data_IF_050989092581
#
_entry.id   IF_050989092581
#
_cell.length_a   1.000
_cell.length_b   1.000
_cell.length_c   1.000
_cell.angle_alpha   90.00
_cell.angle_beta   90.00
_cell.angle_gamma   90.00
#
_symmetry.space_group_name_H-M   'P 1'
#
loop_
_entity.id
_entity.type
_entity.pdbx_description
1 polymer ?
#
# COMPACT_ATOMS: atom_id res chain seq x y z
N UNK A 1 4.13 -37.28 26.55
CA UNK A 1 3.95 -36.19 27.39
C UNK A 1 4.00 -35.34 26.60
N UNK A 2 2.61 -34.67 26.45
CA UNK A 2 1.56 -34.53 26.79
C UNK A 2 1.65 -32.90 26.18
N UNK A 3 0.72 -32.86 24.80
CA UNK A 3 0.36 -31.93 24.57
C UNK A 3 -0.34 -30.64 24.52
N UNK A 4 -0.48 -30.71 25.69
CA UNK A 4 -1.19 -29.25 27.00
C UNK A 4 -0.69 -28.20 27.88
N UNK A 5 0.87 -28.35 27.10
CA UNK A 5 1.44 -27.54 27.98
C UNK A 5 1.68 -25.80 27.24
N UNK A 6 1.51 -26.32 25.67
CA UNK A 6 1.16 -24.71 24.52
C UNK A 6 0.46 -24.11 24.82
N UNK A 7 -0.73 -24.21 25.69
CA UNK A 7 -2.36 -23.26 25.16
C UNK A 7 -2.03 -22.24 26.17
N UNK A 8 -1.16 -22.73 27.38
CA UNK A 8 -1.49 -21.65 28.70
C UNK A 8 -0.56 -20.67 29.03
N UNK A 9 0.48 -20.23 27.86
CA UNK A 9 1.36 -18.73 27.84
C UNK A 9 0.30 -17.98 26.88
N UNK A 10 -0.83 -18.15 25.93
CA UNK A 10 -1.21 -16.94 25.15
C UNK A 10 -2.31 -16.04 26.08
N UNK A 11 -2.63 -16.25 27.52
CA UNK A 11 -4.04 -15.55 28.43
C UNK A 11 -3.65 -14.50 29.16
N UNK A 12 -2.41 -13.77 28.68
CA UNK A 12 -1.78 -12.85 29.33
C UNK A 12 -1.38 -11.71 29.00
N UNK A 13 -1.56 -10.79 27.86
CA UNK A 13 -1.38 -9.50 27.30
C UNK A 13 -2.35 -8.98 26.82
N UNK A 14 -3.62 -8.46 28.13
CA UNK A 14 -4.42 -7.16 27.48
C UNK A 14 -3.57 -5.90 27.40
N UNK A 15 -3.32 -5.54 26.58
CA UNK A 15 -2.78 -4.25 26.07
C UNK A 15 -3.68 -3.16 26.44
N UNK A 16 -3.64 -2.74 27.78
CA UNK A 16 -4.42 -1.02 27.71
C UNK A 16 -3.35 -0.12 27.52
N UNK A 17 -3.44 0.47 26.24
CA UNK A 17 -2.24 1.61 25.96
C UNK A 17 -3.43 2.68 25.01
N UNK A 18 -3.41 3.51 24.88
CA UNK A 18 -4.32 4.78 24.04
C UNK A 18 -4.48 4.74 22.83
N UNK A 19 -3.23 3.67 22.21
CA UNK A 19 -3.33 3.44 20.76
C UNK A 19 -3.55 3.07 20.38
N UNK A 20 -5.10 1.48 20.74
CA UNK A 20 -5.82 1.03 20.08
C UNK A 20 -7.14 1.08 19.80
N UNK A 21 -7.08 2.58 19.09
CA UNK A 21 -8.04 3.07 18.74
C UNK A 21 -8.05 4.00 18.10
N UNK A 22 -7.06 3.64 17.15
CA UNK A 22 -6.24 4.13 15.70
C UNK A 22 -6.59 3.36 14.26
N UNK A 23 -6.75 1.85 14.06
CA UNK A 23 -6.97 1.37 13.24
C UNK A 23 -8.57 0.70 13.42
N UNK A 24 -9.53 1.40 13.53
CA UNK A 24 -10.57 1.36 13.21
C UNK A 24 -11.30 1.59 11.90
N UNK A 25 -10.77 1.35 10.87
CA UNK A 25 -11.38 2.10 9.76
C UNK A 25 -13.16 1.47 9.74
N UNK A 26 -13.15 2.58 9.78
CA UNK A 26 -14.89 2.69 9.86
C UNK A 26 -15.42 2.50 8.09
N UNK A 27 -15.53 1.69 8.28
CA UNK A 27 -16.44 0.70 6.99
C UNK A 27 -17.83 1.14 8.08
N UNK A 28 -18.34 1.82 7.13
CA UNK A 28 -20.21 2.22 7.47
C UNK A 28 -20.57 0.72 7.95
N UNK A 29 -20.30 -0.10 8.37
CA UNK A 29 -21.46 -1.52 8.72
C UNK A 29 -22.31 -0.55 9.44
N UNK A 30 -23.33 -1.23 8.77
CA UNK A 30 -24.79 -0.74 9.70
C UNK A 30 -24.56 -1.29 11.43
N UNK A 31 -24.71 -0.32 12.23
CA UNK A 31 -24.49 -0.33 13.98
C UNK A 31 -25.47 -1.60 14.22
N UNK A 32 -24.00 -2.72 14.36
CA UNK A 32 -24.22 -3.43 15.55
C UNK A 32 -23.97 -3.34 16.84
N UNK A 33 -25.22 -3.72 17.41
CA UNK A 33 -24.89 -3.06 19.54
C UNK A 33 -23.86 -3.37 19.56
N UNK A 34 -22.92 -2.72 20.11
CA UNK A 34 -21.77 -3.25 21.38
C UNK A 34 -22.20 -4.27 22.30
N UNK A 35 -22.26 -5.30 21.99
CA UNK A 35 -21.85 -6.43 23.09
C UNK A 35 -20.81 -6.18 24.00
N UNK A 36 -20.69 -5.92 25.30
CA UNK A 36 -19.45 -5.41 26.10
C UNK A 36 -19.28 -7.09 26.84
N UNK A 37 -17.80 -6.84 26.95
CA UNK A 37 -16.45 -8.29 26.80
C UNK A 37 -17.40 -9.38 27.66
N UNK A 38 -18.64 -8.86 28.61
CA UNK A 38 -18.23 -9.88 29.83
C UNK A 38 -20.35 -9.87 30.06
N UNK A 39 -21.02 -10.20 28.75
CA UNK A 39 -22.25 -10.54 28.70
C UNK A 39 -22.06 -11.66 27.50
N UNK A 40 -22.49 -12.70 27.49
CA UNK A 40 -22.99 -14.15 26.55
C UNK A 40 -24.40 -13.71 26.50
N UNK A 41 -24.61 -12.98 25.34
CA UNK A 41 -25.67 -13.56 24.60
C UNK A 41 -26.05 -14.62 24.43
N UNK A 42 -26.65 -15.47 25.32
CA UNK A 42 -27.15 -16.86 24.14
C UNK A 42 -28.50 -16.48 23.78
N UNK A 43 -28.53 -16.60 22.67
CA UNK A 43 -29.83 -16.97 21.38
C UNK A 43 -29.95 -15.32 20.56
N UNK A 44 -28.81 -14.73 19.88
CA UNK A 44 -28.72 -14.32 19.03
C UNK A 44 -28.80 -15.60 17.74
N UNK A 45 -29.49 -16.12 17.53
CA UNK A 45 -29.89 -16.80 16.60
C UNK A 45 -29.56 -16.18 14.84
N UNK A 46 -28.17 -15.91 15.40
CA UNK A 46 -28.02 -15.45 13.37
C UNK A 46 -27.04 -17.19 13.29
N UNK A 47 -26.85 -17.74 11.98
CA UNK A 47 -26.22 -18.65 11.85
C UNK A 47 -25.32 -18.08 11.23
N UNK A 48 -23.95 -18.50 11.30
CA UNK A 48 -22.76 -17.97 11.59
C UNK A 48 -23.16 -17.57 9.54
N UNK A 49 -23.03 -16.17 9.27
CA UNK A 49 -22.99 -15.18 7.99
C UNK A 49 -21.67 -16.23 7.77
N UNK A 50 -21.50 -16.51 6.40
CA UNK A 50 -21.16 -17.17 5.62
C UNK A 50 -19.41 -16.29 5.35
N UNK A 51 -18.06 -16.84 6.12
CA UNK A 51 -17.03 -16.19 5.93
C UNK A 51 -17.23 -14.79 4.88
N UNK A 52 -16.81 -13.84 5.42
CA UNK A 52 -16.82 -12.69 4.58
C UNK A 52 -15.33 -12.64 3.95
N UNK A 53 -15.28 -12.31 2.77
CA UNK A 53 -13.83 -12.01 2.36
C UNK A 53 -13.13 -11.11 1.90
N UNK A 54 -12.37 -10.22 2.44
CA UNK A 54 -11.55 -8.58 2.03
C UNK A 54 -10.24 -8.81 1.26
N UNK A 55 -9.54 -7.95 0.63
CA UNK A 55 -8.79 -7.65 -0.08
C UNK A 55 -8.14 -6.20 0.33
N UNK A 56 -7.07 -6.29 0.62
CA UNK A 56 -6.22 -4.66 0.95
C UNK A 56 -5.56 -4.54 0.24
N UNK A 57 -4.37 -5.31 -0.10
CA UNK A 57 -3.17 -5.36 -0.89
C UNK A 57 -2.78 -5.85 -2.15
N UNK A 58 -2.35 -4.94 -2.93
CA UNK A 58 -2.66 -5.07 -4.34
C UNK A 58 -1.09 -5.21 -5.18
N UNK A 59 -0.82 -5.78 -5.95
CA UNK A 59 0.30 -5.72 -7.24
C UNK A 59 -0.14 -5.90 -8.25
N UNK A 60 0.57 -5.35 -9.20
CA UNK A 60 0.48 -5.69 -10.35
C UNK A 60 1.72 -5.71 -11.72
N UNK A 61 2.05 -7.13 -12.48
CA UNK A 61 3.93 -6.90 -13.16
C UNK A 61 3.46 -8.28 -13.65
N UNK A 62 4.67 -8.26 -14.25
CA UNK A 62 4.81 -9.71 -15.09
C UNK A 62 5.36 -10.78 -13.90
N UNK A 63 4.53 -11.15 -13.21
CA UNK A 63 5.16 -11.86 -12.41
C UNK A 63 5.49 -13.47 -13.06
N UNK A 64 4.92 -13.69 -14.17
CA UNK A 64 4.85 -14.64 -14.48
C UNK A 64 6.00 -14.97 -16.11
N UNK A 65 6.50 -14.08 -16.16
CA UNK A 65 7.46 -13.82 -17.27
C UNK A 65 7.07 -13.63 -18.53
N UNK A 66 5.95 -14.20 -19.18
CA UNK A 66 4.97 -14.42 -20.40
C UNK A 66 4.81 -13.19 -21.23
N UNK A 67 5.24 -12.11 -20.77
CA UNK A 67 5.08 -10.70 -21.35
C UNK A 67 3.51 -10.18 -20.81
N UNK A 68 2.89 -10.52 -20.13
CA UNK A 68 1.54 -9.95 -20.10
C UNK A 68 1.49 -9.52 -18.12
N UNK A 69 0.44 -8.76 -17.97
CA UNK A 69 1.02 -8.40 -16.36
C UNK A 69 -0.33 -9.15 -15.51
N UNK A 70 -0.36 -9.88 -14.55
CA UNK A 70 -0.19 -10.80 -13.57
C UNK A 70 -0.71 -10.04 -12.52
N UNK A 71 -1.80 -10.21 -11.90
CA UNK A 71 -2.30 -9.29 -10.42
C UNK A 71 -2.54 -10.36 -9.45
N UNK A 72 -1.50 -9.35 -8.27
CA UNK A 72 -1.45 -10.43 -6.78
C UNK A 72 -2.31 -9.35 -5.87
N UNK A 73 -3.42 -10.36 -5.29
CA UNK A 73 -4.40 -8.93 -4.05
C UNK A 73 -4.14 -10.28 -2.97
N UNK A 74 -4.17 -9.58 -1.42
CA UNK A 74 -4.43 -10.38 -0.44
C UNK A 74 -6.04 -10.34 -0.37
N UNK A 75 -5.86 -11.83 0.25
CA UNK A 75 -7.34 -12.05 0.64
C UNK A 75 -7.42 -12.79 1.94
N UNK A 76 -7.55 -11.95 2.88
CA UNK A 76 -8.43 -12.43 4.63
C UNK A 76 -9.88 -12.82 4.72
N UNK A 77 -9.71 -13.72 4.98
CA UNK A 77 -11.16 -14.20 5.50
C UNK A 77 -11.62 -14.10 7.19
N UNK A 78 -12.72 -12.94 7.46
CA UNK A 78 -12.83 -13.12 8.92
C UNK A 78 -13.69 -14.19 9.35
N UNK A 79 -12.74 -15.00 10.93
CA UNK A 79 -13.57 -15.54 11.43
C UNK A 79 -14.18 -14.96 12.56
N UNK A 80 -15.11 -14.90 13.67
CA UNK A 80 -15.02 -15.02 14.40
C UNK A 80 -14.30 -15.58 15.71
N UNK A 81 -14.43 -15.97 16.39
CA UNK A 81 -12.73 -14.80 17.08
C UNK A 81 -11.81 -15.14 16.77
N UNK A 82 -11.56 -14.16 16.05
CA UNK A 82 -9.32 -14.16 15.98
C UNK A 82 -8.41 -15.14 15.15
N UNK A 83 -9.24 -16.05 14.08
CA UNK A 83 -8.04 -16.10 13.39
C UNK A 83 -8.34 -16.10 12.28
N UNK A 84 -8.01 -14.61 11.73
CA UNK A 84 -8.07 -14.55 10.27
C UNK A 84 -6.67 -14.79 8.93
N UNK A 85 -6.98 -16.03 8.44
CA UNK A 85 -5.94 -16.60 7.97
C UNK A 85 -5.70 -15.85 6.59
N UNK A 86 -4.94 -15.12 5.73
CA UNK A 86 -4.93 -14.19 5.19
C UNK A 86 -4.11 -15.12 3.80
N UNK A 87 -3.94 -15.02 2.80
CA UNK A 87 -3.35 -15.28 1.37
C UNK A 87 -2.96 -14.79 0.63
N UNK A 88 -2.21 -14.84 -0.28
CA UNK A 88 -2.17 -14.06 -1.41
C UNK A 88 -2.28 -15.27 -2.42
N UNK A 89 -3.60 -14.53 -3.50
CA UNK A 89 -3.86 -14.61 -4.79
C UNK A 89 -3.81 -14.44 -5.56
N UNK A 90 -3.13 -15.01 -6.41
CA UNK A 90 -2.30 -15.13 -7.81
C UNK A 90 -3.14 -15.04 -9.16
N UNK A 91 -3.76 -14.13 -9.68
CA UNK A 91 -4.03 -14.22 -10.70
C UNK A 91 -2.94 -13.98 -12.26
N UNK A 92 -2.71 -15.24 -12.72
CA UNK A 92 -1.84 -15.11 -13.87
C UNK A 92 -2.88 -14.75 -15.42
N UNK A 93 -2.13 -13.73 -15.87
CA UNK A 93 -2.46 -13.28 -16.61
C UNK A 93 -2.15 -14.42 -18.04
N UNK A 94 -3.12 -14.82 -18.88
CA UNK A 94 -3.21 -15.57 -20.17
C UNK A 94 -3.12 -15.06 -21.13
N UNK A 95 -2.91 -13.86 -21.17
CA UNK A 95 -3.15 -12.62 -21.96
C UNK A 95 -4.07 -12.01 -22.47
N UNK A 96 -4.02 -11.06 -23.37
CA UNK A 96 -5.33 -9.71 -24.07
C UNK A 96 -6.09 -10.05 -22.87
N UNK A 97 -6.26 -9.54 -21.62
CA UNK A 97 -6.51 -9.00 -20.48
C UNK A 97 -8.00 -10.12 -20.33
N UNK A 98 -7.01 -11.53 -20.18
CA UNK A 98 -7.64 -12.81 -19.48
C UNK A 98 -6.50 -13.31 -18.64
N UNK A 99 -7.54 -13.98 -17.66
CA UNK A 99 -6.66 -14.52 -16.73
C UNK A 99 -6.96 -15.99 -15.92
N UNK A 100 -5.60 -16.42 -15.29
CA UNK A 100 -6.17 -18.18 -15.25
C UNK A 100 -6.98 -17.84 -13.90
N UNK A 101 -7.46 -19.22 -13.51
CA UNK A 101 -7.83 -19.58 -12.11
C UNK A 101 -6.74 -19.36 -11.04
N UNK A 102 -7.16 -18.28 -9.71
CA UNK A 102 -6.43 -17.51 -9.05
C UNK A 102 -6.01 -19.17 -8.23
N UNK A 103 -4.56 -18.54 -8.08
CA UNK A 103 -3.25 -19.81 -7.07
C UNK A 103 -3.32 -18.97 -5.65
N UNK A 104 -3.53 -19.84 -4.72
CA UNK A 104 -3.49 -19.33 -3.24
C UNK A 104 -2.21 -19.88 -2.89
N UNK A 105 -1.84 -18.45 -2.18
CA UNK A 105 -0.58 -19.31 -1.45
C UNK A 105 -0.80 -18.25 0.10
N UNK A 106 -0.51 -19.44 1.06
CA UNK A 106 -0.61 -18.78 2.94
C UNK A 106 0.12 -17.51 3.18
N UNK A 107 -0.72 -16.58 3.34
CA UNK A 107 0.50 -14.96 3.84
C UNK A 107 -0.28 -14.77 5.32
N UNK A 108 0.30 -15.36 6.42
CA UNK A 108 -0.50 -14.84 7.62
C UNK A 108 -1.44 -14.49 8.19
N UNK A 109 -1.54 -13.82 9.24
CA UNK A 109 -3.22 -12.99 9.47
C UNK A 109 -2.99 -12.02 9.23
N UNK A 110 -3.73 -11.68 8.52
CA UNK A 110 -4.60 -9.96 8.17
C UNK A 110 -3.28 -9.24 7.53
N UNK A 111 -3.19 -9.84 5.86
CA UNK A 111 -2.07 -9.06 5.61
C UNK A 111 -2.93 -7.58 4.34
N UNK A 112 -2.02 -6.84 4.72
CA UNK A 112 -2.38 -5.24 4.25
C UNK A 112 -2.19 -4.56 3.41
N UNK A 113 -1.00 -4.70 3.12
CA UNK A 113 -0.56 -3.86 1.58
C UNK A 113 0.75 -4.89 1.05
N UNK A 114 0.93 -5.10 -0.11
CA UNK A 114 2.27 -5.88 -0.88
C UNK A 114 3.07 -4.57 -1.70
N UNK A 115 3.83 -4.98 -1.69
CA UNK A 115 4.83 -4.46 -2.87
C UNK A 115 5.68 -5.52 -3.47
N UNK A 116 6.30 -5.20 -4.36
CA UNK A 116 7.05 -5.78 -5.75
C UNK A 116 7.87 -5.37 -6.04
N UNK A 117 9.53 -6.21 -5.81
CA UNK A 117 10.77 -6.25 -7.10
C UNK A 117 11.22 -7.58 -7.27
N UNK A 118 12.08 -7.40 -7.90
CA UNK A 118 13.34 -8.55 -8.41
C UNK A 118 14.26 -8.40 -7.14
N UNK A 119 14.12 -9.38 -5.51
CA UNK A 119 14.51 -9.18 -4.98
C UNK A 119 15.86 -10.48 -4.78
N UNK A 120 15.64 -10.95 -5.77
CA UNK A 120 16.53 -12.28 -5.90
C UNK A 120 17.65 -12.23 -6.88
N UNK A 121 17.28 -10.98 -8.00
CA UNK A 121 18.53 -11.11 -9.13
C UNK A 121 18.16 -12.03 -10.28
N UNK A 122 16.81 -12.81 -9.59
CA UNK A 122 16.42 -14.12 -10.21
C UNK A 122 15.44 -13.35 -11.93
N UNK A 123 14.97 -12.75 -11.72
CA UNK A 123 14.26 -11.73 -13.34
C UNK A 123 12.56 -11.62 -12.82
N UNK A 124 12.23 -12.66 -12.29
CA UNK A 124 10.74 -12.47 -11.74
C UNK A 124 10.59 -12.21 -10.68
N UNK A 125 9.63 -10.74 -10.56
CA UNK A 125 9.17 -9.48 -9.51
C UNK A 125 8.76 -11.01 -8.17
N UNK A 126 9.68 -10.84 -7.18
CA UNK A 126 8.91 -11.25 -5.92
C UNK A 126 8.15 -10.37 -5.15
N UNK A 127 7.40 -10.76 -4.26
CA UNK A 127 6.45 -9.69 -3.66
C UNK A 127 6.50 -10.24 -1.99
N UNK A 128 6.67 -8.84 -1.67
CA UNK A 128 6.20 -8.52 0.34
C UNK A 128 5.13 -7.99 0.67
N UNK A 129 4.66 -8.98 1.43
CA UNK A 129 3.51 -8.37 2.29
C UNK A 129 3.80 -7.93 3.88
N UNK A 130 2.96 -6.71 4.11
CA UNK A 130 3.15 -6.07 5.73
C UNK A 130 1.63 -6.47 6.48
N UNK A 131 1.51 -7.26 7.31
CA UNK A 131 0.83 -7.48 8.14
C UNK A 131 1.25 -7.25 9.62
N UNK A 132 0.05 -6.33 9.79
CA UNK A 132 -0.06 -5.59 11.39
C UNK A 132 -0.35 -6.83 12.25
N UNK A 133 -1.02 -7.52 11.86
CA UNK A 133 -1.27 -7.88 13.28
C UNK A 133 -0.03 -9.35 13.71
N UNK A 134 0.12 -9.68 12.37
CA UNK A 134 1.29 -10.77 13.20
C UNK A 134 2.67 -10.07 13.35
N UNK A 135 2.76 -8.70 13.08
CA UNK A 135 3.63 -8.09 13.03
C UNK A 135 5.19 -8.31 12.26
N UNK A 136 4.71 -8.80 11.21
CA UNK A 136 5.56 -9.14 10.13
C UNK A 136 6.07 -8.63 8.52
N UNK A 137 7.19 -8.77 8.05
CA UNK A 137 7.35 -8.71 6.83
C UNK A 137 7.23 -10.28 6.09
N UNK A 138 6.28 -10.40 5.06
CA UNK A 138 6.43 -11.84 4.67
C UNK A 138 6.98 -11.74 3.14
N UNK A 139 8.14 -12.06 2.90
CA UNK A 139 8.88 -12.56 1.86
C UNK A 139 8.19 -13.43 1.07
N UNK A 140 7.71 -13.35 -0.29
CA UNK A 140 7.26 -14.89 -1.30
C UNK A 140 8.36 -14.28 -2.00
N UNK A 141 9.56 -15.30 -2.84
CA UNK A 141 10.29 -15.70 -3.72
C UNK A 141 9.65 -16.10 -5.13
N UNK A 142 9.77 -15.41 -5.94
CA UNK A 142 8.94 -16.25 -7.48
C UNK A 142 10.06 -17.20 -7.89
N UNK A 143 9.86 -18.52 -8.26
CA UNK A 143 10.68 -19.34 -9.06
C UNK A 143 11.12 -18.76 -10.18
N UNK A 144 12.12 -18.32 -10.61
CA UNK A 144 12.64 -18.57 -11.65
C UNK A 144 12.87 -19.81 -13.07
N UNK A 145 12.30 -20.67 -12.19
CA UNK A 145 12.43 -21.93 -13.45
C UNK A 145 10.85 -22.36 -13.41
N UNK A 146 10.22 -21.85 -12.76
CA UNK A 146 8.38 -22.09 -12.56
C UNK A 146 7.68 -20.42 -12.49
N UNK A 147 7.89 -19.38 -12.96
CA UNK A 147 8.01 -18.00 -12.91
C UNK A 147 6.04 -18.28 -12.52
N UNK A 148 5.53 -17.33 -11.60
CA UNK A 148 4.22 -17.02 -11.27
C UNK A 148 4.52 -18.03 -9.68
N UNK A 149 4.95 -18.99 -9.63
CA UNK A 149 4.79 -19.93 -8.21
C UNK A 149 6.21 -19.52 -7.15
N UNK A 150 5.62 -19.24 -6.14
CA UNK A 150 6.23 -19.03 -4.81
C UNK A 150 6.58 -20.21 -4.02
N UNK A 151 7.97 -20.16 -3.31
CA UNK A 151 8.39 -20.93 -2.08
C UNK A 151 7.49 -21.10 -0.96
N UNK A 152 8.79 -21.83 0.37
CA UNK A 152 8.03 -21.40 1.49
C UNK A 152 8.85 -19.57 1.46
N UNK A 153 7.58 -18.92 2.22
CA UNK A 153 7.95 -17.33 2.59
C UNK A 153 9.32 -17.44 3.53
N UNK A 154 9.71 -16.25 3.35
CA UNK A 154 11.02 -15.60 4.56
C UNK A 154 10.33 -14.65 5.22
N UNK A 155 10.13 -15.01 6.72
CA UNK A 155 9.59 -14.44 7.45
C UNK A 155 10.45 -13.21 8.48
N UNK A 156 10.11 -11.99 8.18
CA UNK A 156 10.99 -11.06 9.44
C UNK A 156 10.14 -10.25 10.34
N UNK A 157 10.76 -10.16 11.16
CA UNK A 157 9.70 -9.66 12.50
C UNK A 157 9.80 -7.94 12.01
N UNK A 158 8.62 -7.62 12.08
CA UNK A 158 8.36 -6.32 11.99
C UNK A 158 7.35 -5.07 12.71
N UNK A 159 6.55 -5.63 14.31
CA UNK A 159 5.88 -5.46 15.11
C UNK A 159 5.38 -4.00 14.09
N UNK A 160 3.96 -3.94 14.05
CA UNK A 160 3.10 -2.73 13.81
C UNK A 160 3.25 -2.85 12.68
N UNK A 161 3.72 -3.55 11.27
CA UNK A 161 3.77 -3.29 10.20
C UNK A 161 2.48 -3.19 9.39
N UNK A 162 2.44 -1.86 8.68
CA UNK A 162 1.10 -1.45 8.26
C UNK A 162 1.40 -1.48 6.51
N UNK A 163 2.89 -1.09 6.59
CA UNK A 163 3.13 -1.15 4.86
C UNK A 163 4.88 -0.98 4.54
N UNK A 164 4.99 -1.53 3.26
CA UNK A 164 6.80 -1.63 2.97
C UNK A 164 6.83 -0.85 2.02
N UNK A 165 8.41 -0.04 1.86
CA UNK A 165 8.53 0.82 0.85
C UNK A 165 9.84 -0.11 0.57
N UNK A 166 10.43 -0.43 -1.21
CA UNK A 166 11.35 -1.69 -1.16
C UNK A 166 12.70 -0.11 -2.12
N UNK A 167 13.99 -0.07 -1.66
CA UNK A 167 14.66 0.39 -2.31
C UNK A 167 16.73 0.08 -2.29
N UNK A 168 17.26 0.27 -2.82
CA UNK A 168 18.62 -0.13 -2.67
C UNK A 168 18.78 1.49 -1.72
N UNK A 169 19.00 1.11 -0.05
CA UNK A 169 19.25 2.33 0.65
C UNK A 169 20.25 2.48 0.73
N UNK A 170 21.98 1.35 0.29
CA UNK A 170 23.37 1.58 0.62
C UNK A 170 23.59 1.89 -0.77
N UNK A 171 22.85 1.67 -1.63
CA UNK A 171 23.65 1.85 -3.20
C UNK A 171 24.55 0.90 -3.24
N UNK A 172 24.45 -0.60 -2.79
CA UNK A 172 24.88 -2.02 -2.97
C UNK A 172 24.54 -2.38 -4.30
N UNK A 173 23.58 -2.22 -4.79
CA UNK A 173 22.95 -2.81 -5.98
C UNK A 173 21.50 -3.73 -5.45
N UNK A 174 21.39 -4.11 -4.25
CA UNK A 174 20.54 -4.86 -4.23
C UNK A 174 19.06 -4.50 -2.91
N UNK A 175 18.00 -4.66 -3.08
CA UNK A 175 16.75 -3.82 -2.50
C UNK A 175 16.65 -4.60 -1.48
N UNK A 176 16.92 -3.26 -0.44
CA UNK A 176 16.87 -3.30 0.77
C UNK A 176 14.93 -3.05 1.05
N UNK A 177 14.31 -3.53 2.47
CA UNK A 177 12.68 -3.24 3.54
C UNK A 177 12.97 -2.14 3.64
N UNK A 178 12.49 -1.44 3.96
CA UNK A 178 11.60 -0.27 4.80
C UNK A 178 10.15 -0.82 5.39
N UNK A 179 10.09 -0.61 6.68
CA UNK A 179 8.57 -1.07 6.62
C UNK A 179 8.25 0.11 7.45
N UNK A 180 7.21 0.77 7.38
CA UNK A 180 6.40 1.58 8.20
C UNK A 180 5.43 0.52 9.50
N UNK A 181 6.28 0.99 10.86
CA UNK A 181 5.85 -0.08 11.81
C UNK A 181 6.14 0.96 13.09
N UNK A 182 5.95 0.49 14.58
CA UNK A 182 6.24 0.88 15.31
C UNK A 182 7.53 1.99 15.56
N UNK A 183 8.78 1.22 14.73
CA UNK A 183 10.05 2.33 14.85
C UNK A 183 10.52 2.52 13.15
N UNK A 184 9.94 2.80 12.15
CA UNK A 184 10.54 2.65 10.89
C UNK A 184 11.16 1.56 10.69
N UNK A 185 11.24 0.41 10.41
CA UNK A 185 12.70 -0.34 10.52
C UNK A 185 13.18 -1.06 9.41
N UNK A 186 14.43 -0.86 9.01
CA UNK A 186 15.55 -0.88 7.92
C UNK A 186 15.83 -2.36 7.83
N UNK A 187 15.49 -3.66 6.66
CA UNK A 187 15.88 -4.49 6.75
C UNK A 187 17.08 -4.62 5.16
N UNK A 188 18.13 -4.29 5.78
CA UNK A 188 19.42 -4.15 4.53
C UNK A 188 19.77 -5.80 4.33
N UNK A 189 19.20 -5.59 3.01
CA UNK A 189 19.70 -6.83 2.07
C UNK A 189 20.88 -7.31 1.85
N UNK A 190 21.84 -8.26 2.47
CA UNK A 190 23.13 -8.38 2.20
C UNK A 190 23.70 -9.42 1.49
N UNK A 191 23.37 -10.07 0.48
CA UNK A 191 23.20 -10.87 -0.59
C UNK A 191 21.59 -11.02 -1.07
N UNK A 192 21.24 -11.35 -2.75
CA UNK A 192 20.25 -12.04 -2.93
C UNK A 192 19.26 -12.54 -2.25
N UNK A 193 18.00 -12.21 -1.87
CA UNK A 193 17.09 -12.72 -1.14
C UNK A 193 17.42 -13.04 0.58
N UNK A 194 18.30 -12.64 0.91
CA UNK A 194 19.06 -12.15 2.34
C UNK A 194 19.19 -11.05 3.41
N UNK A 195 18.25 -11.02 4.37
CA UNK A 195 18.21 -9.92 5.44
C UNK A 195 19.39 -9.62 6.18
N UNK A 196 19.62 -8.72 6.56
CA UNK A 196 20.36 -8.51 8.00
C UNK A 196 19.18 -8.15 9.43
N UNK A 197 19.29 -8.41 10.16
CA UNK A 197 18.36 -8.15 11.21
C UNK A 197 17.74 -6.35 11.42
N UNK A 198 16.91 -6.09 11.42
CA UNK A 198 16.43 -4.57 11.25
C UNK A 198 16.92 -3.46 12.07
N UNK A 199 17.29 -2.54 11.42
CA UNK A 199 17.69 -1.54 12.32
C UNK A 199 17.00 -0.22 12.41
N UNK A 200 16.55 0.25 13.43
CA UNK A 200 15.40 1.53 13.45
C UNK A 200 16.34 2.88 12.93
N UNK A 201 15.13 3.15 12.11
CA UNK A 201 15.41 4.51 11.58
C UNK A 201 14.94 6.04 12.33
N UNK A 202 13.43 5.75 12.91
CA UNK A 202 13.03 6.63 13.30
C UNK A 202 12.01 6.03 14.69
N UNK A 203 12.15 6.04 15.80
CA UNK A 203 11.78 4.93 17.08
C UNK A 203 10.11 5.87 17.34
N UNK A 204 9.71 6.96 16.54
CA UNK A 204 8.75 7.65 16.74
C UNK A 204 7.22 6.67 16.01
N UNK A 205 7.88 5.51 15.53
CA UNK A 205 6.50 4.96 14.25
C UNK A 205 5.97 5.78 13.11
N UNK A 206 5.90 4.80 12.15
CA UNK A 206 4.71 5.51 10.70
C UNK A 206 3.64 4.83 10.50
N UNK A 207 2.85 5.60 9.92
CA UNK A 207 2.11 4.84 9.25
C UNK A 207 2.59 4.72 7.63
N UNK A 208 3.40 5.75 7.04
CA UNK A 208 3.47 5.12 5.40
C UNK A 208 5.04 5.93 5.74
N UNK A 209 5.83 4.97 4.66
CA UNK A 209 6.99 5.06 4.32
C UNK A 209 7.17 5.51 2.77
N UNK A 210 8.32 6.28 2.40
CA UNK A 210 8.39 6.53 0.74
C UNK A 210 9.92 6.55 1.12
N UNK A 211 10.61 6.30 0.01
CA UNK A 211 12.01 6.36 -0.29
C UNK A 211 12.45 6.83 -1.72
N UNK A 212 13.28 7.79 -1.67
CA UNK A 212 13.97 8.24 -2.79
C UNK A 212 14.68 9.02 -2.97
N UNK A 213 15.75 9.39 -3.48
CA UNK A 213 16.68 10.50 -3.22
C UNK A 213 16.00 11.82 -2.99
N UNK A 214 15.81 12.97 -2.04
CA UNK A 214 15.41 13.81 -1.85
C UNK A 214 16.27 14.89 -1.66
N UNK A 215 17.76 15.11 -1.70
CA UNK A 215 18.59 15.96 -1.83
C UNK A 215 19.46 16.07 -2.69
N UNK A 216 19.42 15.18 -3.58
CA UNK A 216 20.19 15.05 -5.02
C UNK A 216 21.53 14.91 -4.92
N UNK A 217 21.40 13.74 -3.63
CA UNK A 217 23.47 13.19 -3.40
C UNK A 217 23.14 11.95 -4.10
N UNK A 218 22.46 11.35 -4.82
CA UNK A 218 22.29 10.16 -5.34
C UNK A 218 21.85 8.84 -4.62
N UNK A 219 21.77 9.37 -3.50
CA UNK A 219 21.59 7.97 -2.27
C UNK A 219 20.09 8.66 -1.52
N UNK A 220 19.13 6.80 -1.46
CA UNK A 220 17.95 7.26 -1.08
C UNK A 220 17.46 7.83 0.38
N UNK A 221 16.79 8.43 0.77
CA UNK A 221 16.18 9.71 1.37
C UNK A 221 15.25 8.52 2.08
N UNK A 222 14.36 8.65 3.20
CA UNK A 222 13.40 8.32 3.80
C UNK A 222 12.21 9.51 4.09
N UNK A 223 11.51 9.23 3.38
CA UNK A 223 10.12 10.21 3.84
C UNK A 223 8.62 9.29 4.25
N UNK A 224 8.50 9.63 5.87
CA UNK A 224 7.60 9.12 6.78
C UNK A 224 6.20 10.05 7.18
N UNK A 225 4.99 9.72 7.65
CA UNK A 225 4.42 10.09 8.13
C UNK A 225 4.28 9.70 9.18
N UNK A 226 4.05 10.49 10.47
CA UNK A 226 3.42 10.09 11.78
C UNK A 226 2.04 10.68 12.72
N UNK A 227 2.06 10.71 13.54
CA UNK A 227 0.54 11.51 14.16
C UNK A 227 0.72 12.95 13.86
N UNK A 228 1.71 13.94 13.58
CA UNK A 228 1.73 15.17 13.13
C UNK A 228 1.82 15.41 11.96
N UNK A 229 2.38 14.87 10.92
CA UNK A 229 2.61 15.04 9.51
C UNK A 229 3.26 14.18 8.43
N UNK A 230 4.08 14.74 7.69
CA UNK A 230 5.39 14.38 7.16
C UNK A 230 6.39 14.67 7.69
N UNK A 231 7.89 13.76 7.62
CA UNK A 231 8.88 14.26 8.13
C UNK A 231 9.99 13.66 6.88
N UNK A 232 11.19 14.11 6.90
CA UNK A 232 12.39 13.80 6.12
C UNK A 232 13.36 13.28 6.61
N UNK A 233 14.38 12.13 6.92
CA UNK A 233 15.59 12.01 7.16
C UNK A 233 16.25 11.29 5.96
N UNK A 234 16.82 12.37 5.70
CA UNK A 234 18.04 12.46 4.83
C UNK A 234 18.90 11.35 5.00
N UNK A 235 19.28 10.61 4.52
CA UNK A 235 20.71 10.05 4.33
C UNK A 235 22.40 10.94 4.66
N UNK A 236 22.94 10.41 5.41
CA UNK A 236 24.31 11.38 5.61
C UNK A 236 25.68 10.95 5.51
N UNK A 237 26.40 10.83 5.27
CA UNK A 237 27.66 10.53 4.96
C UNK A 237 27.88 9.48 3.42
N UNK A 238 28.74 8.23 3.66
CA UNK A 238 28.63 7.62 2.44
C UNK A 238 27.79 6.85 2.34
N UNK A 239 27.51 6.13 1.48
CA UNK A 239 25.89 5.03 1.42
C UNK A 239 26.10 4.00 2.39
N UNK A 240 27.39 3.06 2.20
CA UNK A 240 27.18 2.27 2.96
C UNK A 240 27.64 2.43 4.51
N UNK A 241 26.85 3.88 4.93
CA UNK A 241 26.76 3.99 6.65
C UNK A 241 25.63 3.95 7.07
N UNK A 242 24.38 4.04 6.18
CA UNK A 242 23.13 3.84 6.85
C UNK A 242 22.70 5.42 7.50
N UNK A 243 23.59 5.88 7.71
CA UNK A 243 22.96 7.42 8.72
C UNK A 243 22.29 8.13 8.14
N UNK A 244 21.40 8.76 8.95
CA UNK A 244 20.25 9.55 8.48
C UNK A 244 20.64 10.61 9.86
N UNK A 245 20.39 12.12 8.81
CA UNK A 245 20.03 13.15 9.96
C UNK A 245 18.79 13.11 10.91
N UNK A 246 18.94 14.06 11.67
CA UNK A 246 17.70 14.20 12.70
C UNK A 246 16.52 14.43 11.70
N UNK A 247 15.24 13.48 12.02
CA UNK A 247 14.04 13.96 10.87
C UNK A 247 13.53 15.23 11.31
N UNK A 248 13.54 16.03 9.60
CA UNK A 248 12.85 17.36 9.91
C UNK A 248 11.62 17.20 9.47
N UNK A 249 10.36 17.69 9.53
CA UNK A 249 8.86 18.05 9.50
C UNK A 249 8.84 19.34 8.82
N UNK A 250 8.34 18.44 7.17
CA UNK A 250 8.06 19.55 5.96
C UNK A 250 6.70 19.68 5.85
N UNK A 251 5.82 18.86 6.16
CA UNK A 251 4.32 19.34 6.12
C UNK A 251 3.77 19.14 7.91
N UNK A 252 2.46 19.40 8.12
CA UNK A 252 2.02 19.57 9.51
C UNK A 252 0.40 19.31 9.22
N UNK A 253 -0.22 17.51 9.03
CA UNK A 253 -1.32 17.49 9.15
C UNK A 253 -2.19 18.01 9.46
N UNK A 254 -3.49 18.49 8.61
CA UNK A 254 -4.83 19.17 9.21
C UNK A 254 -5.03 18.04 10.32
N UNK A 255 -5.61 18.56 11.54
CA UNK A 255 -6.64 17.71 12.90
C UNK A 255 -7.72 17.46 12.47
N UNK A 256 -7.93 16.46 12.12
CA UNK A 256 -9.11 15.89 12.11
C UNK A 256 -8.91 14.62 13.48
N UNK A 257 -9.95 15.00 14.16
CA UNK A 257 -9.87 14.03 15.67
C UNK A 257 -11.03 12.67 15.46
N UNK A 258 -10.58 11.72 14.59
CA UNK A 258 -11.37 9.95 13.52
C UNK A 258 -10.28 9.99 12.91
N UNK A 259 -9.60 10.77 12.24
CA UNK A 259 -8.82 10.15 11.11
C UNK A 259 -7.19 10.26 11.44
N UNK A 260 -6.43 9.41 12.01
CA UNK A 260 -5.20 9.53 12.07
C UNK A 260 -4.53 8.53 11.31
N UNK A 261 -3.26 9.07 10.66
CA UNK A 261 -2.36 7.96 9.59
C UNK A 261 -3.12 8.25 8.68
N UNK A 262 -3.70 9.19 7.68
CA UNK A 262 -4.27 9.60 6.40
C UNK A 262 -3.09 9.99 5.44
N UNK A 263 -2.46 10.50 5.74
CA UNK A 263 -1.23 11.50 5.01
C UNK A 263 -0.51 9.93 4.41
N UNK A 264 -0.37 9.94 3.19
CA UNK A 264 0.10 8.98 2.45
C UNK A 264 1.50 10.08 1.71
N UNK A 265 2.27 9.47 1.65
CA UNK A 265 3.37 9.85 0.46
C UNK A 265 3.77 9.22 -0.94
N UNK A 266 4.14 9.84 -2.19
CA UNK A 266 4.71 9.31 -3.02
C UNK A 266 5.95 10.18 -3.34
N UNK A 267 6.94 9.79 -3.83
CA UNK A 267 8.26 10.46 -3.94
C UNK A 267 8.33 10.56 -5.96
N UNK A 268 8.62 11.64 -6.44
CA UNK A 268 8.83 11.63 -7.93
C UNK A 268 9.16 12.43 -8.57
N UNK A 269 9.85 12.70 -9.17
CA UNK A 269 10.02 14.19 -10.33
C UNK A 269 9.09 14.75 -11.20
N UNK A 270 7.94 15.39 -10.29
CA UNK A 270 6.77 15.54 -10.97
C UNK A 270 6.85 17.08 -11.71
N UNK A 271 7.68 17.61 -11.67
CA UNK A 271 7.73 18.68 -12.75
C UNK A 271 9.43 18.47 -13.90
N UNK A 272 9.85 17.56 -13.58
CA UNK A 272 10.80 17.40 -14.72
C UNK A 272 12.07 18.00 -14.45
N UNK A 273 12.09 18.39 -13.88
CA UNK A 273 13.25 19.47 -13.37
C UNK A 273 14.72 18.28 -13.00
N UNK A 274 14.62 17.18 -12.72
CA UNK A 274 15.97 16.12 -12.28
C UNK A 274 15.89 15.62 -10.73
N UNK A 275 15.03 16.53 -9.90
CA UNK A 275 14.74 16.85 -8.23
C UNK A 275 13.19 16.02 -8.25
N UNK A 276 13.57 14.97 -7.14
CA UNK A 276 12.43 13.84 -6.16
C UNK A 276 11.56 15.24 -5.69
N UNK A 277 10.04 15.31 -5.37
CA UNK A 277 9.56 16.26 -4.98
C UNK A 277 8.25 15.16 -4.28
N UNK A 278 7.86 15.97 -3.05
CA UNK A 278 7.03 15.01 -2.83
C UNK A 278 5.22 15.32 -2.82
N UNK A 279 4.38 14.17 -2.86
CA UNK A 279 3.25 14.18 -3.47
C UNK A 279 2.38 13.89 -1.80
N UNK A 280 1.74 14.28 -1.48
CA UNK A 280 1.50 14.24 -0.04
C UNK A 280 -0.51 14.42 0.44
N UNK A 281 -1.15 13.30 0.73
CA UNK A 281 -2.57 13.41 0.54
C UNK A 281 -2.56 14.34 2.75
N UNK A 282 -3.18 14.98 2.41
CA UNK A 282 -4.14 15.03 3.55
C UNK A 282 -5.93 15.09 4.12
N UNK A 283 -5.94 13.92 4.69
CA UNK A 283 -7.58 14.22 4.71
C UNK A 283 -8.91 15.19 5.14
N UNK A 284 -7.57 16.50 5.68
CA UNK A 284 -8.37 17.74 5.79
C UNK A 284 -9.12 17.99 7.25
N UNK A 285 -9.13 18.74 7.44
CA UNK A 285 -10.18 18.97 9.41
C UNK A 285 -11.43 18.75 8.79
N UNK A 286 -12.27 18.12 10.00
CA UNK A 286 -13.60 17.78 9.53
C UNK A 286 -14.70 18.20 9.06
N UNK A 287 -15.46 17.60 8.15
CA UNK A 287 -16.28 18.37 7.34
C UNK A 287 -15.64 19.32 5.81
N UNK A 288 -14.07 18.99 5.89
CA UNK A 288 -13.55 19.18 5.17
C UNK A 288 -13.44 18.21 3.68
N UNK A 289 -13.61 18.40 2.30
CA UNK A 289 -12.76 17.42 1.33
C UNK A 289 -11.48 17.42 1.53
N UNK A 290 -10.63 16.04 1.47
CA UNK A 290 -9.58 16.02 1.51
C UNK A 290 -8.57 16.29 0.42
N UNK A 291 -7.32 16.73 0.62
CA UNK A 291 -6.77 17.26 -0.38
C UNK A 291 -5.33 16.31 -0.88
N UNK A 292 -4.95 16.71 -1.53
CA UNK A 292 -3.31 16.50 -2.29
C UNK A 292 -2.66 17.60 -2.19
N UNK A 293 -1.64 17.23 -1.86
CA UNK A 293 -0.30 18.77 -1.55
C UNK A 293 0.80 18.01 -2.29
N UNK A 294 1.51 19.32 -3.16
CA UNK A 294 2.68 18.94 -3.82
C UNK A 294 3.75 20.20 -3.08
N UNK A 295 4.80 19.09 -2.97
CA UNK A 295 6.32 20.18 -2.59
C UNK A 295 7.01 19.53 -3.43
N UNK A 296 7.56 20.83 -4.27
CA UNK A 296 8.00 20.82 -5.04
C UNK A 296 9.64 21.02 -4.36
N UNK A 297 10.54 20.10 -4.73
CA UNK A 297 12.03 19.99 -4.15
C UNK A 297 12.76 21.31 -4.56
N UNK A 298 13.19 21.94 -3.34
CA UNK A 298 13.67 23.74 -3.91
C UNK A 298 15.43 23.27 -4.55
N UNK A 299 15.33 23.65 -5.51
CA UNK A 299 16.55 23.53 -6.20
C UNK A 299 17.70 24.39 -5.92
N UNK A 300 17.58 25.78 -5.06
CA UNK A 300 18.83 26.22 -4.32
C UNK A 300 19.17 25.60 -3.16
N UNK A 301 18.48 24.86 -2.43
CA UNK A 301 18.73 24.19 -1.40
C UNK A 301 18.22 22.85 -1.01
N UNK A 302 18.86 21.88 -1.71
CA UNK A 302 18.49 20.58 -2.06
C UNK A 302 18.02 20.13 -0.52
N UNK A 303 17.58 19.11 -0.27
CA UNK A 303 16.93 18.31 0.91
C UNK A 303 15.68 19.44 1.74
N UNK A 304 15.01 20.30 0.85
CA UNK A 304 14.06 21.46 1.22
C UNK A 304 12.81 21.55 0.13
N UNK A 305 11.78 22.10 0.56
CA UNK A 305 10.97 22.10 0.02
C UNK A 305 10.41 23.14 -0.41
N UNK A 306 9.65 23.80 -1.52
CA UNK A 306 8.95 25.11 -1.30
C UNK A 306 7.45 24.66 -0.96
N UNK A 307 6.69 25.95 -0.68
CA UNK A 307 5.31 25.97 -0.25
C UNK A 307 4.74 24.80 -0.75
N UNK A 308 3.44 24.31 -0.01
CA UNK A 308 2.25 23.04 -0.97
C UNK A 308 2.10 24.05 -1.81
N UNK A 309 1.73 23.27 -2.88
CA UNK A 309 -0.11 23.98 -3.49
C UNK A 309 -0.60 22.32 -3.61
N UNK A 310 -2.03 22.86 -2.80
CA UNK A 310 -2.88 21.94 -2.67
C UNK A 310 -4.11 21.81 -3.90
N UNK A 311 -4.45 20.18 -3.85
CA UNK A 311 -5.87 20.03 -5.07
C UNK A 311 -6.48 19.07 -3.71
N UNK A 312 -7.76 20.01 -4.40
CA UNK A 312 -9.06 19.10 -3.86
C UNK A 312 -9.41 17.73 -4.40
N UNK A 313 -9.18 16.48 -3.63
CA UNK A 313 -10.63 15.61 -3.68
C UNK A 313 -11.36 15.32 -3.68
N UNK A 314 -12.40 14.58 -3.91
CA UNK A 314 -13.95 14.04 -3.92
C UNK A 314 -13.91 13.97 -2.48
N UNK A 315 -15.05 14.51 -1.86
CA UNK A 315 -15.53 14.83 -0.14
C UNK A 315 -16.07 13.17 0.20
N UNK A 316 -16.05 12.40 -0.73
CA UNK A 316 -16.39 11.05 -0.22
C UNK A 316 -14.76 9.98 0.07
N UNK A 317 -13.67 10.81 -0.98
CA UNK A 317 -11.90 10.03 -0.75
C UNK A 317 -12.03 9.96 0.69
N UNK A 318 -11.21 8.74 1.25
CA UNK A 318 -10.92 8.56 1.91
C UNK A 318 -9.51 7.91 1.56
N UNK A 319 -8.33 9.03 1.73
CA UNK A 319 -7.05 7.92 0.67
C UNK A 319 -6.48 7.11 1.65
N UNK A 320 -6.59 5.93 0.72
CA UNK A 320 -6.30 4.62 1.30
C UNK A 320 -4.18 4.47 0.67
N UNK A 321 -4.12 4.82 -0.27
CA UNK A 321 -3.43 4.77 -1.56
C UNK A 321 -2.68 5.75 -2.33
N UNK A 322 -1.81 5.60 -2.62
CA UNK A 322 -1.32 6.97 -3.15
C UNK A 322 -0.02 6.46 -4.85
N UNK A 323 -0.30 6.50 -5.78
CA UNK A 323 0.62 5.77 -6.82
C UNK A 323 0.96 7.31 -8.12
N UNK A 324 2.26 7.39 -8.75
CA UNK A 324 2.50 8.63 -9.28
C UNK A 324 3.31 8.02 -10.22
N UNK A 325 2.45 7.92 -11.44
CA UNK A 325 2.55 7.14 -12.73
C UNK A 325 1.97 8.18 -13.95
N UNK A 326 2.78 7.95 -15.26
CA UNK A 326 2.27 8.74 -16.49
C UNK A 326 1.20 7.89 -16.97
N UNK A 327 -0.04 7.96 -16.44
CA UNK A 327 -1.30 7.45 -17.21
C UNK A 327 -1.80 7.81 -18.20
N UNK A 328 -1.60 9.09 -18.85
CA UNK A 328 -2.06 9.47 -20.32
C UNK A 328 -1.33 9.21 -21.09
N UNK A 329 0.13 8.59 -20.97
CA UNK A 329 1.42 8.42 -21.79
C UNK A 329 1.60 9.89 -22.31
N UNK A 330 1.67 10.94 -22.01
CA UNK A 330 2.23 12.40 -22.52
C UNK A 330 3.70 12.94 -21.65
N UNK A 331 3.98 11.79 -20.57
CA UNK A 331 5.85 11.76 -20.71
C UNK A 331 5.88 12.34 -18.98
N UNK A 332 4.63 13.01 -18.50
CA UNK A 332 4.36 13.49 -17.49
C UNK A 332 3.82 12.76 -16.49
N UNK A 333 4.44 12.58 -15.23
CA UNK A 333 3.75 12.18 -14.23
C UNK A 333 2.60 12.29 -13.58
N UNK A 334 1.63 11.62 -13.48
CA UNK A 334 0.48 11.86 -12.87
C UNK A 334 0.08 11.21 -11.49
N UNK A 335 -1.05 11.93 -10.60
CA UNK A 335 -1.85 11.61 -9.37
C UNK A 335 -2.81 10.49 -9.60
N UNK A 336 -2.58 9.11 -9.07
CA UNK A 336 -3.53 8.61 -8.51
C UNK A 336 -3.56 7.99 -6.93
N UNK A 337 -4.81 8.30 -6.60
CA UNK A 337 -5.19 8.37 -5.43
C UNK A 337 -6.52 7.03 -5.08
N UNK A 338 -6.05 6.21 -4.54
CA UNK A 338 -7.01 5.29 -3.79
C UNK A 338 -7.99 5.09 -2.69
N UNK A 339 -9.24 5.13 -2.63
CA UNK A 339 -9.87 5.51 -1.28
C UNK A 339 -10.97 4.41 -1.13
N UNK A 340 -11.64 4.57 0.02
CA UNK A 340 -12.68 3.77 0.37
C UNK A 340 -13.74 3.12 -1.09
N UNK A 341 -14.26 4.32 -1.90
CA UNK A 341 -15.22 3.88 -2.81
C UNK A 341 -14.84 4.92 -3.95
N UNK A 342 -13.91 5.02 -4.08
CA UNK A 342 -13.30 6.17 -5.25
C UNK A 342 -11.94 6.37 -5.48
N UNK A 343 -11.81 6.28 -6.72
CA UNK A 343 -10.33 6.56 -7.18
C UNK A 343 -10.20 8.03 -7.72
N UNK A 344 -9.62 8.90 -7.65
CA UNK A 344 -9.15 10.46 -8.12
C UNK A 344 -7.87 10.15 -8.63
N UNK A 345 -8.31 10.18 -9.92
CA UNK A 345 -6.77 10.75 -10.80
C UNK A 345 -6.37 12.08 -11.23
N UNK A 346 -5.41 13.01 -10.89
CA UNK A 346 -5.11 14.15 -11.11
C UNK A 346 -3.72 13.96 -12.35
N UNK A 347 -4.62 14.93 -13.49
CA UNK A 347 -3.56 14.72 -14.40
C UNK A 347 -2.49 15.79 -14.33
N UNK A 348 -1.56 15.60 -14.93
CA UNK A 348 -0.36 16.58 -15.27
C UNK A 348 -0.81 17.78 -15.90
N UNK A 349 -0.45 18.83 -15.87
CA UNK A 349 -0.44 19.36 -16.88
C UNK A 349 1.11 20.48 -18.08
N UNK A 350 0.93 19.19 -19.11
CA UNK A 350 2.01 19.00 -19.77
C UNK A 350 2.54 20.34 -20.41
N UNK A 351 1.87 21.55 -19.84
CA UNK A 351 2.11 22.89 -20.46
C UNK A 351 2.40 23.89 -19.14
N UNK A 352 2.44 23.04 -18.02
CA UNK A 352 2.61 23.77 -17.02
C UNK A 352 3.37 22.95 -16.03
N UNK A 353 4.41 21.98 -16.33
CA UNK A 353 4.42 20.24 -15.65
C UNK A 353 4.69 20.58 -14.06
N UNK A 354 4.25 19.65 -13.09
CA UNK A 354 4.34 19.86 -11.58
C UNK A 354 2.94 20.74 -11.06
N UNK A 355 2.12 20.99 -12.43
CA UNK A 355 0.63 21.50 -11.57
C UNK A 355 -0.25 20.94 -12.27
N UNK A 356 -1.00 20.41 -11.76
CA UNK A 356 -2.31 19.56 -11.75
C UNK A 356 -3.76 19.77 -12.10
N UNK A 357 -4.25 19.31 -12.98
CA UNK A 357 -5.79 19.24 -13.57
C UNK A 357 -6.45 18.77 -12.42
N UNK A 358 -8.21 19.46 -12.40
CA UNK A 358 -8.59 19.25 -11.11
C UNK A 358 -8.85 17.84 -11.31
N UNK A 359 -8.87 17.27 -9.84
CA UNK A 359 -8.96 15.76 -9.76
C UNK A 359 -10.39 14.49 -10.54
N UNK A 360 -10.50 13.86 -11.43
CA UNK A 360 -11.61 12.84 -11.96
C UNK A 360 -11.87 11.83 -10.62
N UNK A 361 -12.77 11.49 -10.82
CA UNK A 361 -13.15 10.78 -9.88
C UNK A 361 -13.91 9.42 -10.34
N UNK A 362 -13.33 8.22 -9.97
CA UNK A 362 -14.39 6.91 -10.76
C UNK A 362 -14.40 6.42 -9.44
N UNK A 363 -15.88 5.95 -9.65
CA UNK A 363 -16.92 5.08 -8.78
C UNK A 363 -15.95 3.95 -8.24
N UNK A 364 -15.53 3.10 -7.62
CA UNK A 364 -15.21 2.18 -7.19
C UNK A 364 -15.56 1.16 -5.98
N UNK A 365 -15.80 0.00 -5.89
CA UNK A 365 -15.94 -0.79 -4.91
C UNK A 365 -15.13 -1.20 -3.58
N UNK A 366 -13.76 -0.84 -3.82
CA UNK A 366 -12.62 -0.53 -2.59
C UNK A 366 -11.30 -0.24 -3.69
N UNK A 367 -10.82 0.58 -3.15
CA UNK A 367 -9.20 1.35 -3.52
C UNK A 367 -8.45 1.43 -2.24
N UNK A 368 -8.47 0.25 -1.52
CA UNK A 368 -7.07 0.87 -0.28
C UNK A 368 -5.50 0.40 -0.89
N UNK A 369 -5.69 -0.25 -1.81
CA UNK A 369 -4.54 -0.11 -2.53
C UNK A 369 -4.39 -0.53 -3.97
N UNK A 370 -3.95 0.77 -4.90
CA UNK A 370 -4.03 0.73 -6.57
C UNK A 370 -2.61 0.36 -6.85
N UNK A 371 -3.13 -0.35 -8.15
CA UNK A 371 -1.50 -0.44 -9.12
C UNK A 371 -2.17 0.03 -10.58
N UNK A 372 -1.13 0.32 -11.27
CA UNK A 372 -1.36 1.04 -12.48
C UNK A 372 -0.70 -0.11 -13.71
N UNK A 373 -1.30 -0.66 -14.38
CA UNK A 373 -0.44 -1.62 -15.54
C UNK A 373 -1.45 -1.80 -16.29
N UNK A 374 -1.21 -1.97 -17.74
CA UNK A 374 -1.43 -2.39 -18.77
C UNK A 374 -1.79 -4.03 -18.76
N UNK A 375 -3.29 -4.15 -17.90
CA UNK A 375 -4.01 -5.55 -17.64
C UNK A 375 -4.59 -6.26 -18.90
N UNK A 376 -4.88 -5.51 -20.10
CA UNK A 376 -5.66 -6.22 -21.01
C UNK A 376 -4.80 -5.92 -22.58
N UNK A 377 -3.58 -5.53 -22.19
CA UNK A 377 -2.88 -6.00 -23.51
C UNK A 377 -2.86 -4.81 -24.95
N UNK A 378 -3.78 -3.56 -24.46
CA UNK A 378 -3.66 -2.61 -25.19
C UNK A 378 -3.05 -1.28 -25.44
N UNK A 379 -1.76 -1.74 -24.92
CA UNK A 379 -0.99 -0.21 -25.10
C UNK A 379 -0.96 0.91 -24.07
N UNK A 380 -2.01 0.56 -23.61
CA UNK A 380 -2.76 1.80 -22.28
C UNK A 380 -2.86 1.43 -21.14
N UNK A 381 -2.64 2.09 -20.00
CA UNK A 381 -2.75 1.65 -18.60
C UNK A 381 -3.54 1.67 -18.08
N UNK A 382 -4.03 0.81 -16.97
CA UNK A 382 -5.18 0.46 -16.69
C UNK A 382 -4.93 1.04 -14.89
N UNK A 383 -5.88 1.33 -14.41
CA UNK A 383 -6.13 1.43 -12.86
C UNK A 383 -6.38 -0.11 -12.28
N UNK A 384 -6.02 -0.86 -11.31
CA UNK A 384 -6.38 -2.08 -10.51
C UNK A 384 -6.69 -1.83 -9.14
N UNK A 385 -7.69 -2.51 -8.48
CA UNK A 385 -8.21 -1.88 -7.41
C UNK A 385 -8.69 -3.20 -6.52
N UNK A 386 -7.99 -3.45 -5.26
CA UNK A 386 -8.57 -4.63 -4.67
C UNK A 386 -10.23 -5.03 -4.66
N UNK A 387 -10.35 -6.50 -4.02
CA UNK A 387 -11.82 -6.87 -3.97
C UNK A 387 -12.38 -5.87 -2.95
N UNK A 388 -13.36 -5.04 -3.13
CA UNK A 388 -14.27 -4.72 -2.14
C UNK A 388 -15.18 -5.94 -1.27
N UNK A 389 -15.29 -5.40 0.25
CA UNK A 389 -16.05 -6.21 1.17
C UNK A 389 -17.40 -6.96 0.18
N UNK A 390 -17.51 -8.22 -0.23
CA UNK A 390 -18.56 -8.78 -1.14
C UNK A 390 -20.26 -7.93 -0.95
N UNK A 391 -20.58 -7.12 -2.44
CA UNK A 391 -22.26 -6.94 -1.98
C UNK A 391 -22.78 -8.15 -2.76
N UNK A 392 -23.28 -8.09 -2.25
CA UNK A 392 -24.39 -10.13 -2.72
C UNK A 392 -24.44 -9.77 -3.86
N UNK A 393 -24.31 -10.39 -5.10
CA UNK A 393 -25.02 -10.68 -6.60
C UNK A 393 -25.96 -11.18 -6.11
N UNK A 394 -27.40 -10.39 -6.86
CA UNK A 394 -28.58 -11.12 -7.02
C UNK A 394 -28.28 -12.14 -7.34
N UNK A 395 -27.39 -13.31 -7.51
CA UNK A 395 -27.35 -14.56 -7.88
C UNK A 395 -26.84 -14.80 -6.30
N UNK A 396 -26.23 -14.75 -5.85
CA UNK A 396 -25.80 -15.31 -4.48
C UNK A 396 -24.42 -16.14 -4.71
N UNK A 397 -23.67 -15.59 -5.83
CA UNK A 397 -22.67 -16.06 -6.24
C UNK A 397 -21.70 -14.93 -5.77
N UNK A 398 -20.49 -14.63 -5.02
CA UNK A 398 -19.45 -13.85 -4.90
C UNK A 398 -18.03 -13.68 -5.58
N UNK A 399 -18.54 -13.30 -6.51
CA UNK A 399 -16.92 -13.39 -7.24
C UNK A 399 -16.11 -12.33 -6.64
N UNK A 400 -15.14 -12.74 -5.95
CA UNK A 400 -14.29 -12.37 -4.99
C UNK A 400 -12.43 -11.88 -5.80
N UNK A 401 -13.07 -11.35 -7.09
CA UNK A 401 -11.92 -10.80 -8.07
C UNK A 401 -11.33 -9.41 -8.11
N UNK A 402 -10.02 -8.85 -8.00
CA UNK A 402 -10.01 -7.45 -8.09
C UNK A 402 -10.86 -6.62 -9.48
N UNK A 403 -11.01 -5.84 -9.03
CA UNK A 403 -11.96 -4.47 -10.04
C UNK A 403 -10.75 -4.20 -11.36
N UNK A 404 -10.75 -3.54 -11.97
CA UNK A 404 -9.83 -2.64 -13.14
C UNK A 404 -11.01 -1.85 -14.02
N UNK A 405 -10.44 -0.50 -13.47
CA UNK A 405 -10.93 0.52 -14.20
C UNK A 405 -10.09 0.31 -15.76
N UNK A 406 -10.56 0.13 -16.83
CA UNK A 406 -9.68 0.22 -18.27
C UNK A 406 -9.69 1.73 -18.61
N UNK A 407 -8.58 2.24 -19.21
CA UNK A 407 -8.71 3.06 -19.37
C UNK A 407 -9.26 3.60 -21.02
N UNK A 408 -9.58 4.31 -21.22
CA UNK A 408 -10.49 4.43 -22.50
C UNK A 408 -9.67 5.22 -23.90
N UNK A 409 -9.76 4.23 -24.85
CA UNK A 409 -9.14 4.69 -26.26
C UNK A 409 -9.51 5.72 -26.96
N UNK A 410 -8.33 6.45 -26.97
CA UNK A 410 -8.50 7.75 -27.81
C UNK A 410 -8.76 8.83 -26.61
N UNK A 411 -8.93 8.52 -25.57
CA UNK A 411 -9.20 9.60 -24.08
C UNK A 411 -8.47 9.24 -23.24
N UNK A 412 -6.91 9.89 -23.50
CA UNK A 412 -5.95 9.31 -22.43
C UNK A 412 -6.15 9.74 -21.38
N UNK A 413 -6.16 9.09 -20.34
CA UNK A 413 -6.30 9.30 -18.84
C UNK A 413 -7.60 9.67 -18.71
N UNK A 414 -8.29 8.81 -19.43
CA UNK A 414 -9.60 8.59 -19.08
C UNK A 414 -9.87 7.09 -18.74
N UNK A 415 -10.97 7.06 -17.98
CA UNK A 415 -10.92 5.55 -17.60
C UNK A 415 -12.57 5.01 -17.31
N UNK A 416 -12.95 4.03 -17.73
CA UNK A 416 -14.52 3.26 -17.78
C UNK A 416 -14.71 2.76 -16.35
N UNK A 417 -16.07 2.77 -16.23
CA UNK A 417 -16.74 2.51 -15.18
C UNK A 417 -15.52 1.22 -14.26
N UNK A 418 -15.98 0.54 -13.22
CA UNK A 418 -14.88 -0.69 -12.88
C UNK A 418 -15.92 -1.66 -13.06
N UNK A 419 -15.02 -2.86 -13.52
CA UNK A 419 -15.45 -4.10 -13.75
C UNK A 419 -14.14 -5.04 -13.15
N UNK A 420 -14.55 -6.55 -12.68
CA UNK A 420 -14.51 -7.41 -12.03
C UNK A 420 -13.18 -7.90 -12.78
N UNK A 421 -12.31 -8.49 -12.70
CA UNK A 421 -11.04 -9.23 -13.33
C UNK A 421 -11.80 -10.57 -13.52
N UNK A 422 -12.03 -11.09 -14.95
CA UNK A 422 -12.41 -11.95 -15.52
C UNK A 422 -12.06 -13.42 -14.73
#
# INVERSE_FOLDING_TARGET
>A
MSTKKIAERRKSRAWSGPWLRACAVLVTVPLFASCDDNNWCGNCGYPPTSPSEASYGLVAGNFTQNGHTSVIATSTVYYYPHDNPGNLKIYPSTGAGTFGAPVLTPDGDDPLYLASADLTGAGPLDVVSASFDDGTLTVFYNSAQKPGTFGAPLILSSPGASQVAIGDMNNDGLQDLISADFNVSLFVQTAPGTFAKPMSLYPGGANWVAVGDLNNDGIPDVALTDSVGVKVLLHTGAAASLTYAAPVAVFTQSVNPGITGANLIAIADVNGDGLNDLVITDPGPVGSPPTVNILLQNKSAPGTFLAPVSYTLSATSFPQSIVVADVNGDGHPDIVIGGSAVVNVLLNNASAPGTFLAAASYATTNATQVAIADVNGDGLVDIVVPVGVSHPLVSGVYTNNPGVLLQVAGSPGTFAAEKDLP
#
